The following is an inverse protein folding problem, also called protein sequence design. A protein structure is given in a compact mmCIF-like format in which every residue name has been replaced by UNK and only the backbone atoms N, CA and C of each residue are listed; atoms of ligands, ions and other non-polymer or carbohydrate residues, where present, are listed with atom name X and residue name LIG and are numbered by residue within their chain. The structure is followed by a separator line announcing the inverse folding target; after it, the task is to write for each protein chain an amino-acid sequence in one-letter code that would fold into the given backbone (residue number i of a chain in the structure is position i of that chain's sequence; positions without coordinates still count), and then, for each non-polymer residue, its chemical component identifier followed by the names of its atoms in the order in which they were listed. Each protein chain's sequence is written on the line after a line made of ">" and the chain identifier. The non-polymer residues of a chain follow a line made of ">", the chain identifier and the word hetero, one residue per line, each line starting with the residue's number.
data_IF_947858430286
#
_entry.id   IF_947858430286
#
_cell.length_a   1.000
_cell.length_b   1.000
_cell.length_c   1.000
_cell.angle_alpha   90.00
_cell.angle_beta   90.00
_cell.angle_gamma   90.00
#
_symmetry.space_group_name_H-M   'P 1'
#
loop_
_entity.id
_entity.type
_entity.pdbx_description
1 polymer ?
#
# COMPACT_ATOMS: atom_id res chain seq x y z
N UNK A 1 4.79 -27.91 9.43
CA UNK A 1 3.89 -27.47 10.07
C UNK A 1 3.85 -26.04 10.12
N UNK A 2 3.18 -25.24 9.05
CA UNK A 2 3.81 -24.03 9.08
C UNK A 2 2.74 -23.36 9.55
N UNK A 3 2.65 -22.64 10.36
CA UNK A 3 1.93 -21.73 11.37
C UNK A 3 1.48 -20.49 10.44
N UNK A 4 0.63 -20.37 9.52
CA UNK A 4 0.14 -18.82 9.02
C UNK A 4 -1.54 -19.13 9.29
N UNK A 5 -1.82 -18.52 10.45
CA UNK A 5 -3.02 -18.42 10.84
C UNK A 5 -2.72 -16.78 11.66
N UNK A 6 -1.70 -16.48 11.99
CA UNK A 6 -2.57 -15.00 12.87
C UNK A 6 -2.02 -13.85 12.00
N UNK A 7 -1.35 -13.48 11.04
CA UNK A 7 -1.16 -12.18 9.84
C UNK A 7 -2.28 -10.97 9.53
N UNK A 8 -3.56 -11.79 9.17
CA UNK A 8 -5.33 -11.40 8.92
C UNK A 8 -5.46 -10.80 10.48
N UNK A 9 -5.47 -11.43 11.51
CA UNK A 9 -5.74 -10.76 12.39
C UNK A 9 -5.77 -9.60 13.46
N UNK A 10 -3.91 -9.90 13.53
CA UNK A 10 -3.38 -8.23 14.06
C UNK A 10 -3.49 -6.87 12.88
N UNK A 11 -3.67 -7.80 11.43
CA UNK A 11 -4.14 -6.30 10.73
C UNK A 11 -5.03 -5.49 10.65
N UNK A 12 -6.36 -6.82 10.83
CA UNK A 12 -7.89 -5.74 10.89
C UNK A 12 -7.50 -4.80 12.73
N UNK A 13 -6.75 -5.99 13.40
CA UNK A 13 -7.18 -4.88 14.97
C UNK A 13 -6.29 -3.12 14.62
N UNK A 14 -4.81 -3.84 14.47
CA UNK A 14 -4.05 -2.56 14.10
C UNK A 14 -4.76 -1.11 13.31
N UNK A 15 -5.56 -2.08 11.83
CA UNK A 15 -6.00 -0.74 11.24
C UNK A 15 -7.65 0.00 11.74
N UNK A 16 -8.30 -0.50 12.83
CA UNK A 16 -9.47 0.01 13.25
C UNK A 16 -8.72 0.22 14.05
N UNK A 17 -7.81 0.45 15.27
CA UNK A 17 -7.10 1.15 16.32
C UNK A 17 -6.73 2.39 16.04
N UNK A 18 -6.60 2.76 14.53
CA UNK A 18 -5.36 3.39 13.92
C UNK A 18 -6.59 4.38 13.57
N UNK A 19 -7.52 3.68 12.49
CA UNK A 19 -8.81 4.11 12.01
C UNK A 19 -9.40 5.15 13.09
N UNK A 20 -10.00 4.82 14.00
CA UNK A 20 -10.60 4.85 15.64
C UNK A 20 -9.68 6.28 16.11
N UNK A 21 -8.10 6.17 16.12
CA UNK A 21 -7.10 7.23 16.74
C UNK A 21 -7.28 8.43 15.77
N UNK A 22 -7.82 8.40 14.38
CA UNK A 22 -7.63 9.60 13.51
C UNK A 22 -8.59 9.20 12.77
N UNK A 23 -9.79 9.36 13.75
CA UNK A 23 -10.95 9.59 13.23
C UNK A 23 -10.98 10.85 13.04
N UNK A 24 -11.93 11.13 11.26
CA UNK A 24 -12.09 12.21 10.66
C UNK A 24 -11.43 13.34 9.52
N UNK A 25 -10.15 12.70 9.24
CA UNK A 25 -9.48 12.86 8.02
C UNK A 25 -9.12 12.05 6.97
N UNK A 26 -9.21 11.38 5.74
CA UNK A 26 -8.57 10.38 4.70
C UNK A 26 -6.96 10.43 5.46
N UNK A 27 -7.04 8.62 6.16
CA UNK A 27 -5.74 8.29 6.54
C UNK A 27 -4.82 8.10 5.26
N UNK A 28 -4.14 9.37 5.05
CA UNK A 28 -3.24 9.34 3.96
C UNK A 28 -2.26 8.35 4.01
N UNK A 29 -2.62 7.32 3.04
CA UNK A 29 -1.79 6.02 3.22
C UNK A 29 -0.41 5.87 2.71
N UNK A 30 0.00 6.98 2.28
CA UNK A 30 1.52 7.54 2.32
C UNK A 30 2.07 8.03 3.45
N UNK A 31 1.08 8.09 4.92
CA UNK A 31 0.98 7.86 5.83
C UNK A 31 1.33 6.83 6.34
N UNK A 32 0.44 5.72 6.40
CA UNK A 32 0.17 4.26 6.79
C UNK A 32 1.72 3.46 6.33
N UNK A 33 2.05 3.62 4.88
CA UNK A 33 3.39 3.40 4.11
C UNK A 33 4.35 3.55 4.65
N UNK A 34 4.53 4.84 5.37
CA UNK A 34 5.66 5.16 5.69
C UNK A 34 6.21 5.02 7.03
N UNK A 35 4.65 4.68 7.80
CA UNK A 35 5.00 3.92 9.51
C UNK A 35 5.87 2.76 9.24
N UNK A 36 4.71 1.95 8.24
CA UNK A 36 5.37 0.63 7.89
C UNK A 36 6.62 0.41 7.73
N UNK A 37 6.95 1.29 6.73
CA UNK A 37 8.60 1.16 6.27
C UNK A 37 9.46 1.59 7.49
N UNK A 38 8.87 2.39 8.29
CA UNK A 38 9.63 3.20 9.84
C UNK A 38 9.79 1.63 10.59
N UNK A 39 8.88 0.79 10.84
CA UNK A 39 8.34 -0.64 11.68
C UNK A 39 9.30 -1.47 10.95
N UNK A 40 10.09 -1.51 9.63
CA UNK A 40 10.82 -2.35 8.61
C UNK A 40 9.55 -3.21 8.26
N UNK A 41 8.42 -3.09 8.32
CA UNK A 41 7.06 -4.50 8.20
C UNK A 41 6.65 -4.19 6.46
N UNK A 42 7.40 -4.42 5.62
CA UNK A 42 7.64 -3.81 4.13
C UNK A 42 6.81 -5.08 3.80
N UNK A 43 6.48 -6.14 3.98
CA UNK A 43 5.63 -7.33 3.40
C UNK A 43 4.43 -6.79 3.95
N UNK A 44 4.19 -6.47 4.90
CA UNK A 44 2.48 -6.07 5.49
C UNK A 44 2.15 -4.94 4.90
N UNK A 45 2.76 -4.11 4.67
CA UNK A 45 2.30 -2.37 3.86
C UNK A 45 2.29 -2.79 2.28
N UNK A 46 2.92 -3.69 1.46
CA UNK A 46 2.71 -4.09 0.20
C UNK A 46 1.24 -4.65 0.11
N UNK A 47 1.10 -5.70 0.81
CA UNK A 47 -0.11 -6.03 1.23
C UNK A 47 -1.61 -5.28 1.11
N UNK A 48 -1.17 -4.17 2.32
CA UNK A 48 -1.92 -2.99 2.53
C UNK A 48 -2.53 -2.21 1.37
N UNK A 49 -1.27 -1.68 0.23
CA UNK A 49 -1.51 -0.79 -0.49
C UNK A 49 -2.20 -1.88 -1.85
N UNK A 50 -2.03 -2.91 -1.67
CA UNK A 50 -2.97 -4.02 -2.93
C UNK A 50 -4.28 -3.98 -2.50
N UNK A 51 -4.47 -4.62 -1.35
CA UNK A 51 -5.79 -4.49 -1.05
C UNK A 51 -6.61 -3.17 -1.41
N UNK A 52 -5.76 -2.04 -0.77
CA UNK A 52 -6.56 -0.64 -1.08
C UNK A 52 -6.83 -0.45 -2.24
N UNK A 53 -5.89 -1.02 -3.33
CA UNK A 53 -5.57 -1.29 -5.13
C UNK A 53 -7.01 -1.74 -5.33
N UNK A 54 -7.69 -2.80 -5.17
CA UNK A 54 -8.93 -3.73 -5.42
C UNK A 54 -9.97 -3.02 -5.00
N UNK A 55 -9.77 -1.86 -3.80
CA UNK A 55 -10.71 -1.48 -3.45
C UNK A 55 -11.40 -0.28 -4.13
N UNK A 56 -10.32 0.77 -4.70
CA UNK A 56 -10.80 1.36 -5.66
C UNK A 56 -10.88 1.81 -7.00
N UNK A 57 -11.26 2.73 -7.42
CA UNK A 57 -12.20 2.54 -8.99
C UNK A 57 -11.35 3.17 -9.69
N UNK A 58 -11.10 2.22 -11.14
CA UNK A 58 -10.11 2.36 -11.31
C UNK A 58 -10.00 3.91 -12.33
N UNK A 59 -10.66 4.56 -12.06
CA UNK A 59 -10.67 5.82 -12.29
C UNK A 59 -10.36 6.88 -11.37
N UNK A 60 -10.05 5.89 -10.22
CA UNK A 60 -9.57 6.73 -8.99
C UNK A 60 -7.96 7.12 -9.67
N UNK A 61 -7.87 9.07 -8.78
CA UNK A 61 -6.84 9.88 -8.89
C UNK A 61 -6.11 8.86 -8.28
N UNK A 62 -6.33 8.92 -7.17
CA UNK A 62 -5.62 8.03 -6.06
C UNK A 62 -4.65 7.00 -6.39
N UNK A 63 -5.31 6.10 -7.75
CA UNK A 63 -4.19 4.68 -8.56
C UNK A 63 -3.04 5.02 -8.70
N UNK A 64 -2.86 6.46 -9.59
CA UNK A 64 -1.54 7.00 -9.67
C UNK A 64 -0.47 7.19 -8.45
N UNK A 65 -1.19 7.81 -7.22
CA UNK A 65 -0.14 7.96 -6.03
C UNK A 65 -0.19 6.68 -5.21
N UNK A 66 -0.48 5.29 -5.58
CA UNK A 66 -0.77 3.97 -4.84
C UNK A 66 0.57 3.43 -5.50
N UNK A 67 -0.06 3.24 -7.21
CA UNK A 67 0.98 2.85 -7.97
C UNK A 67 2.73 3.11 -7.30
N UNK A 68 3.05 4.80 -7.03
CA UNK A 68 4.08 5.39 -7.16
C UNK A 68 4.80 4.43 -5.63
N UNK A 69 3.99 4.56 -4.45
CA UNK A 69 4.41 4.41 -3.06
C UNK A 69 4.65 2.64 -2.76
N UNK A 70 3.11 1.67 -4.03
CA UNK A 70 4.02 0.78 -4.23
C UNK A 70 5.26 0.53 -4.78
N UNK A 71 5.64 1.28 -6.12
CA UNK A 71 7.09 0.86 -6.48
C UNK A 71 8.03 1.46 -5.33
N UNK A 72 7.97 2.07 -4.56
CA UNK A 72 8.74 2.84 -3.68
C UNK A 72 9.18 1.49 -2.53
N UNK A 73 8.12 1.63 -1.71
CA UNK A 73 7.77 0.11 -1.04
C UNK A 73 8.68 -1.25 -1.42
N UNK A 74 8.83 -1.75 -2.70
CA UNK A 74 9.43 -2.56 -3.54
C UNK A 74 10.54 -2.19 -3.90
N UNK A 75 10.55 -1.33 -3.98
CA UNK A 75 12.13 -0.70 -3.78
C UNK A 75 12.74 -0.53 -2.45
N UNK A 76 12.02 -0.09 -1.57
CA UNK A 76 12.70 -0.31 -0.16
C UNK A 76 12.93 -1.94 0.40
N UNK A 77 12.25 -2.91 -0.40
CA UNK A 77 12.00 -4.44 0.35
C UNK A 77 13.55 -4.83 -0.87
N UNK A 78 14.21 -3.85 -1.42
CA UNK A 78 15.33 -4.68 -2.43
C UNK A 78 14.62 -5.34 -3.69
N UNK A 79 13.26 -5.46 -3.63
CA UNK A 79 12.62 -5.95 -5.10
C UNK A 79 12.29 -5.21 -6.25
N UNK A 80 13.49 -5.22 -7.01
CA UNK A 80 13.73 -3.58 -7.87
C UNK A 80 13.11 -3.96 -9.07
N UNK A 81 12.52 -5.68 -9.15
CA UNK A 81 12.08 -5.75 -10.70
C UNK A 81 9.97 -5.11 -9.98
N UNK A 82 9.55 -6.10 -9.31
CA UNK A 82 8.63 -5.52 -8.61
C UNK A 82 8.10 -3.67 -8.48
N UNK A 83 9.68 -3.16 -8.50
CA UNK A 83 9.00 -1.62 -8.00
C UNK A 83 9.23 -1.38 -9.45
N UNK A 84 9.89 -1.97 -10.71
CA UNK A 84 9.78 -1.39 -11.70
C UNK A 84 8.25 -1.30 -12.39
N UNK A 85 8.03 -2.51 -12.44
CA UNK A 85 6.37 -2.82 -12.27
C UNK A 85 5.07 -2.22 -12.49
N UNK A 86 5.58 -1.52 -10.83
CA UNK A 86 4.74 -0.70 -10.29
C UNK A 86 4.72 0.54 -10.67
N UNK A 87 5.61 1.19 -11.34
CA UNK A 87 6.06 2.36 -11.57
C UNK A 87 5.74 2.68 -13.13
N UNK A 88 5.51 1.24 -13.59
CA UNK A 88 5.46 1.38 -15.27
C UNK A 88 3.56 1.42 -15.13
N UNK A 89 3.19 0.72 -14.38
CA UNK A 89 1.68 0.89 -14.40
C UNK A 89 1.28 2.15 -13.77
N UNK A 90 2.06 2.89 -13.04
CA UNK A 90 1.87 4.60 -12.86
C UNK A 90 1.99 5.16 -13.67
N UNK A 91 3.27 4.97 -14.39
CA UNK A 91 3.20 5.93 -15.77
C UNK A 91 2.21 5.57 -16.64
N UNK A 92 1.36 4.19 -17.08
CA UNK A 92 0.35 3.85 -18.24
C UNK A 92 -0.39 4.33 -17.59
N UNK A 93 -1.33 4.40 -16.20
CA UNK A 93 -2.61 5.26 -16.28
C UNK A 93 -2.32 6.57 -16.12
N UNK A 94 -0.94 7.45 -15.95
CA UNK A 94 -1.21 8.92 -16.61
C UNK A 94 -1.27 9.32 -18.04
N UNK A 95 -0.45 8.20 -18.19
CA UNK A 95 -0.52 8.44 -19.99
C UNK A 95 -2.16 7.80 -20.68
N UNK A 96 -2.54 7.10 -19.94
CA UNK A 96 -4.18 7.05 -20.59
C UNK A 96 -5.02 8.41 -19.88
N UNK A 97 -4.90 9.02 -19.07
CA UNK A 97 -5.53 10.00 -18.49
C UNK A 97 -5.66 11.31 -19.35
N UNK A 98 -4.04 11.29 -20.21
CA UNK A 98 -3.95 12.64 -20.78
C UNK A 98 -4.52 12.48 -22.54
#
# INVERSE_FOLDING_TARGET
>A
MTLCSDDQHDLKQVLLDMKDQFLSSEINLQTLGKLLWEMGKLDLAEKYLIRFLEQLSPDDPLLGDLYHDLGRLASNAGNLDKSMEWRQKAIALKKQKQ
#
